data_IF_196104323963
#
_entry.id   IF_196104323963
#
_cell.length_a   1.000
_cell.length_b   1.000
_cell.length_c   1.000
_cell.angle_alpha   90.00
_cell.angle_beta   90.00
_cell.angle_gamma   90.00
#
_symmetry.space_group_name_H-M   'P 1'
#
loop_
_entity.id
_entity.type
_entity.pdbx_description
1 polymer ?
#
# COMPACT_ATOMS: atom_id res chain seq x y z
N UNK A 1 10.33 -37.31 10.25
CA UNK A 1 10.47 -36.50 11.94
C UNK A 1 9.74 -35.00 11.96
N UNK A 2 8.94 -34.70 12.69
CA UNK A 2 8.48 -33.44 12.57
C UNK A 2 9.36 -32.67 13.14
N UNK A 3 9.28 -31.56 11.83
CA UNK A 3 11.06 -30.57 12.18
C UNK A 3 10.65 -29.46 13.02
N UNK A 4 11.16 -29.81 14.55
CA UNK A 4 10.50 -28.76 15.48
C UNK A 4 10.99 -27.32 14.93
N UNK A 5 10.18 -26.07 15.07
CA UNK A 5 10.62 -24.89 14.71
C UNK A 5 11.28 -23.99 15.71
N UNK A 6 11.20 -24.19 16.73
CA UNK A 6 12.40 -23.95 18.16
C UNK A 6 12.75 -25.42 18.76
N UNK A 7 13.52 -25.67 18.69
CA UNK A 7 14.26 -26.35 19.56
C UNK A 7 14.09 -26.68 20.75
N UNK A 8 13.69 -27.52 21.48
CA UNK A 8 13.24 -27.59 22.95
C UNK A 8 11.70 -27.26 23.13
N UNK A 9 11.19 -26.95 22.38
CA UNK A 9 9.63 -26.25 21.99
C UNK A 9 8.47 -27.10 21.71
N UNK A 10 7.31 -27.42 22.16
CA UNK A 10 6.58 -27.94 21.16
C UNK A 10 6.06 -27.35 20.06
N UNK A 11 5.34 -28.00 19.07
CA UNK A 11 5.07 -27.22 17.78
C UNK A 11 4.26 -26.19 17.57
N UNK A 12 3.14 -26.28 18.87
CA UNK A 12 1.96 -25.23 19.02
C UNK A 12 2.47 -24.54 19.91
N UNK A 13 3.30 -24.71 20.76
CA UNK A 13 3.95 -23.13 21.44
C UNK A 13 4.66 -22.48 21.24
N UNK A 14 5.38 -23.18 20.24
CA UNK A 14 6.52 -22.60 19.13
C UNK A 14 5.83 -22.01 18.05
N UNK A 15 4.62 -22.01 17.90
CA UNK A 15 4.01 -20.97 16.52
C UNK A 15 3.50 -20.02 17.42
N UNK A 16 2.12 -20.41 18.65
CA UNK A 16 1.92 -19.16 19.33
C UNK A 16 3.22 -18.01 19.82
N UNK A 17 4.07 -18.35 20.32
CA UNK A 17 5.39 -17.86 19.91
C UNK A 17 5.98 -16.75 19.31
N UNK A 18 5.52 -17.16 17.90
CA UNK A 18 6.10 -16.65 17.02
C UNK A 18 5.41 -15.73 16.53
N UNK A 19 3.73 -16.17 16.58
CA UNK A 19 2.69 -15.02 15.77
C UNK A 19 2.61 -14.04 16.88
N UNK A 20 3.34 -13.66 17.59
CA UNK A 20 3.14 -12.57 18.59
C UNK A 20 4.81 -11.66 18.68
N UNK A 21 5.16 -12.50 17.76
CA UNK A 21 6.84 -11.71 17.42
C UNK A 21 6.29 -10.15 16.37
N UNK A 22 7.18 -8.96 16.85
CA UNK A 22 6.40 -7.87 15.57
C UNK A 22 7.13 -8.00 14.37
N UNK A 23 5.81 -7.47 13.55
CA UNK A 23 6.29 -7.49 12.01
C UNK A 23 7.58 -6.71 11.55
N UNK A 24 8.14 -6.02 12.75
CA UNK A 24 9.39 -5.51 12.64
C UNK A 24 10.43 -6.55 12.27
N UNK A 25 10.05 -7.65 13.06
CA UNK A 25 11.17 -8.34 13.50
C UNK A 25 11.10 -9.90 12.57
N UNK A 26 9.65 -9.67 11.43
CA UNK A 26 9.85 -10.78 10.75
C UNK A 26 10.34 -10.92 9.24
N UNK A 27 11.08 -9.97 8.88
CA UNK A 27 12.66 -10.21 8.34
C UNK A 27 13.95 -10.89 8.60
N UNK A 28 13.74 -10.39 10.11
CA UNK A 28 15.03 -11.40 10.27
C UNK A 28 14.85 -12.97 10.67
N UNK A 29 13.19 -13.04 10.95
CA UNK A 29 12.51 -14.62 11.07
C UNK A 29 12.87 -15.16 9.67
N UNK A 30 12.56 -14.53 8.54
CA UNK A 30 12.79 -15.27 7.24
C UNK A 30 14.87 -15.58 6.94
N UNK A 31 15.53 -14.96 7.92
CA UNK A 31 17.04 -15.31 7.67
C UNK A 31 17.49 -16.57 8.45
N UNK A 32 16.59 -17.22 9.75
CA UNK A 32 17.10 -18.09 10.62
C UNK A 32 16.60 -19.31 9.95
N UNK A 33 15.69 -19.72 9.46
CA UNK A 33 16.07 -21.07 8.44
C UNK A 33 14.97 -21.08 7.36
N UNK A 34 14.92 -22.33 6.32
CA UNK A 34 13.57 -22.64 5.51
C UNK A 34 12.72 -22.65 6.36
N UNK A 35 12.20 -23.65 7.19
CA UNK A 35 10.84 -23.66 8.34
C UNK A 35 10.29 -22.24 8.83
N UNK A 36 11.19 -21.44 9.07
CA UNK A 36 11.18 -19.99 9.80
C UNK A 36 10.36 -18.90 8.63
N UNK A 37 11.47 -19.08 7.38
CA UNK A 37 10.85 -18.35 6.21
C UNK A 37 9.67 -19.06 5.50
N UNK A 38 9.32 -19.80 5.59
CA UNK A 38 8.16 -20.76 5.31
C UNK A 38 6.88 -20.19 5.64
N UNK A 39 7.41 -20.52 6.95
CA UNK A 39 6.47 -20.07 7.95
C UNK A 39 5.59 -18.53 8.10
N UNK A 40 6.41 -17.57 7.95
CA UNK A 40 5.90 -15.98 8.13
C UNK A 40 6.49 -15.79 6.56
N UNK A 41 6.29 -16.55 5.62
CA UNK A 41 5.54 -16.24 4.28
C UNK A 41 4.25 -16.47 4.12
N UNK A 42 3.68 -17.41 4.67
CA UNK A 42 2.75 -18.08 4.95
C UNK A 42 1.36 -17.04 4.64
N UNK A 43 0.04 -16.80 3.86
CA UNK A 43 -0.83 -16.17 3.77
C UNK A 43 -1.75 -16.87 5.56
N UNK A 44 -1.87 -18.14 6.06
CA UNK A 44 -2.12 -18.68 7.10
C UNK A 44 -1.80 -18.47 8.12
N UNK A 45 -0.41 -17.88 8.27
CA UNK A 45 0.35 -17.13 9.43
C UNK A 45 -0.50 -15.98 10.19
N UNK A 46 -0.86 -14.99 9.02
CA UNK A 46 -1.32 -13.85 8.85
C UNK A 46 -2.84 -13.65 8.98
N UNK A 47 -3.31 -14.60 8.63
CA UNK A 47 -4.84 -14.71 9.12
C UNK A 47 -4.70 -15.52 10.15
N UNK A 48 -4.03 -16.33 10.89
CA UNK A 48 -4.13 -16.63 12.53
C UNK A 48 -3.75 -15.41 13.11
N UNK A 49 -2.62 -14.51 12.76
CA UNK A 49 -2.50 -13.32 13.43
C UNK A 49 -3.72 -12.53 13.44
N UNK A 50 -4.40 -12.24 12.79
CA UNK A 50 -5.61 -11.29 12.48
C UNK A 50 -6.83 -11.80 13.13
N UNK A 51 -6.77 -13.14 13.28
CA UNK A 51 -7.69 -13.87 14.21
C UNK A 51 -7.63 -13.43 15.98
N UNK A 52 -6.63 -13.21 16.23
CA UNK A 52 -5.91 -13.31 17.57
C UNK A 52 -5.76 -11.92 17.95
N UNK A 53 -6.34 -10.83 17.21
CA UNK A 53 -5.69 -9.17 17.05
C UNK A 53 -4.38 -9.33 17.15
N UNK A 54 -3.63 -9.91 16.67
CA UNK A 54 -2.18 -9.30 16.57
C UNK A 54 -1.74 -8.65 15.30
N UNK A 55 -2.98 -8.07 14.62
CA UNK A 55 -2.68 -7.48 13.63
C UNK A 55 -2.03 -5.64 13.63
N UNK A 56 -1.09 -5.70 13.32
CA UNK A 56 -0.61 -4.00 13.29
C UNK A 56 -1.04 -3.02 12.22
N UNK A 57 -1.30 -1.66 12.82
CA UNK A 57 -1.25 -0.49 11.93
C UNK A 57 0.14 0.24 12.01
N UNK A 58 0.45 0.28 10.25
CA UNK A 58 1.89 1.15 10.78
C UNK A 58 1.69 2.07 9.92
N UNK A 59 2.06 3.01 9.92
CA UNK A 59 1.85 4.60 9.40
C UNK A 59 3.29 4.56 8.18
N UNK A 60 2.82 4.93 7.43
CA UNK A 60 3.67 4.87 6.34
C UNK A 60 4.09 6.11 5.51
N UNK A 61 5.34 6.98 5.65
CA UNK A 61 5.53 8.10 4.74
C UNK A 61 6.40 7.79 3.35
N UNK A 62 6.31 8.43 2.57
CA UNK A 62 7.22 8.86 1.20
C UNK A 62 8.05 10.05 1.19
N UNK A 63 9.19 9.44 1.34
CA UNK A 63 9.97 11.01 1.33
C UNK A 63 11.11 11.00 0.10
N UNK A 64 10.76 11.94 -1.08
CA UNK A 64 12.03 11.99 -1.44
C UNK A 64 13.05 13.10 -1.21
N UNK A 65 14.11 12.61 -1.36
CA UNK A 65 15.56 13.17 -1.23
C UNK A 65 15.99 13.75 -2.22
N UNK A 66 15.96 15.20 -2.12
CA UNK A 66 16.54 16.37 -3.42
C UNK A 66 17.25 16.06 -4.09
N UNK A 67 18.64 15.46 -3.21
CA UNK A 67 20.16 15.53 -4.22
C UNK A 67 20.05 13.95 -4.63
N UNK A 68 19.52 13.46 -4.58
CA UNK A 68 19.73 11.78 -5.10
C UNK A 68 18.30 11.19 -5.92
N UNK A 69 17.44 12.18 -6.61
CA UNK A 69 15.84 11.45 -6.69
C UNK A 69 15.56 10.74 -6.41
N UNK A 70 15.90 10.23 -5.53
CA UNK A 70 15.58 8.92 -4.15
C UNK A 70 14.18 9.04 -3.46
N UNK A 71 13.61 8.11 -3.84
CA UNK A 71 12.22 7.99 -3.26
C UNK A 71 12.15 6.36 -1.69
N UNK A 72 12.52 7.00 -0.82
CA UNK A 72 12.46 6.22 0.58
C UNK A 72 11.14 6.20 1.08
N UNK A 73 10.98 4.75 1.40
CA UNK A 73 9.44 4.91 1.99
C UNK A 73 9.68 4.42 3.59
N UNK A 74 9.34 5.08 4.34
CA UNK A 74 9.60 5.08 6.12
C UNK A 74 8.19 4.41 6.21
N UNK A 75 8.52 3.89 7.59
CA UNK A 75 7.46 3.57 7.96
C UNK A 75 7.43 3.39 9.76
N UNK A 76 6.66 3.15 10.73
CA UNK A 76 6.30 3.94 11.72
C UNK A 76 5.20 2.61 12.48
N UNK A 77 5.63 2.01 13.47
CA UNK A 77 4.61 1.36 14.59
C UNK A 77 4.50 2.54 15.40
N UNK A 78 2.93 2.81 15.54
CA UNK A 78 2.67 3.39 16.85
C UNK A 78 2.36 2.79 18.30
N UNK A 79 2.15 1.26 17.96
CA UNK A 79 2.11 0.14 19.13
C UNK A 79 3.39 0.21 19.35
N UNK A 80 4.63 0.35 18.84
CA UNK A 80 5.82 -0.60 19.00
C UNK A 80 6.20 0.70 20.47
N UNK A 81 7.27 0.05 21.37
CA UNK A 81 7.85 0.60 22.17
C UNK A 81 8.96 1.87 22.06
N UNK A 82 9.76 0.74 21.09
CA UNK A 82 10.47 1.32 20.34
C UNK A 82 10.02 2.31 19.21
N UNK A 83 9.81 3.39 19.75
CA UNK A 83 9.79 4.88 19.06
C UNK A 83 10.47 5.05 17.84
N UNK A 84 10.67 5.01 16.58
CA UNK A 84 11.62 4.95 16.22
C UNK A 84 10.77 4.48 14.21
N UNK A 85 11.37 5.45 13.32
CA UNK A 85 11.11 5.00 12.01
C UNK A 85 12.45 3.93 11.67
N UNK A 86 11.63 3.39 10.48
CA UNK A 86 12.29 1.93 9.71
C UNK A 86 12.04 2.53 8.30
N UNK A 87 13.02 2.26 7.36
CA UNK A 87 12.90 2.10 5.88
C UNK A 87 12.70 0.94 5.47
N UNK A 88 11.60 1.03 4.38
CA UNK A 88 11.61 -0.40 3.55
C UNK A 88 12.65 -0.79 2.51
N UNK A 89 12.50 -1.63 1.86
CA UNK A 89 13.26 -2.09 1.18
C UNK A 89 12.94 -1.22 -0.21
N UNK A 90 13.81 -0.46 -0.73
CA UNK A 90 13.40 0.70 -2.02
C UNK A 90 12.64 -0.32 -3.40
N UNK A 91 11.92 0.58 -3.53
CA UNK A 91 11.14 0.12 -4.93
C UNK A 91 11.73 0.04 -5.99
N UNK A 92 11.71 -0.80 -6.80
CA UNK A 92 12.39 -1.54 -7.88
C UNK A 92 13.58 -0.36 -8.59
N UNK A 93 14.52 -0.54 -9.23
CA UNK A 93 15.49 0.81 -9.56
C UNK A 93 14.92 0.74 -11.03
N UNK A 94 14.62 2.29 -11.23
CA UNK A 94 14.65 2.78 -12.60
C UNK A 94 13.41 3.63 -12.68
N UNK A 95 12.49 4.04 -11.30
CA UNK A 95 11.68 4.92 -10.72
C UNK A 95 12.67 6.08 -10.10
N UNK A 96 12.50 7.00 -10.97
CA UNK A 96 13.12 8.67 -10.85
C UNK A 96 11.60 9.30 -10.18
N UNK A 97 11.87 9.54 -8.56
CA UNK A 97 10.76 10.32 -7.94
C UNK A 97 10.56 11.84 -8.40
N UNK A 98 9.93 11.98 -9.88
CA UNK A 98 9.91 12.89 -10.52
C UNK A 98 8.64 13.79 -10.14
N UNK A 99 8.15 13.85 -8.84
CA UNK A 99 7.27 14.03 -8.43
C UNK A 99 5.51 13.94 -9.03
N UNK A 100 4.44 14.13 -8.51
CA UNK A 100 3.24 12.95 -8.98
C UNK A 100 2.57 11.81 -8.94
N UNK A 101 3.70 11.49 -8.23
CA UNK A 101 2.82 9.81 -7.78
C UNK A 101 2.36 9.96 -6.37
N UNK A 102 1.56 8.98 -6.15
CA UNK A 102 0.88 8.67 -4.89
C UNK A 102 0.95 7.46 -4.47
N UNK A 103 1.10 7.37 -3.03
CA UNK A 103 1.27 5.84 -1.77
C UNK A 103 -0.05 5.38 -1.29
N UNK A 104 -0.70 4.06 -1.60
CA UNK A 104 -1.67 3.77 -0.53
C UNK A 104 -1.92 1.97 -0.03
N UNK A 105 -1.84 2.29 1.08
CA UNK A 105 -2.25 0.92 1.83
C UNK A 105 -3.47 0.52 1.22
N UNK A 106 -3.57 -1.11 1.44
CA UNK A 106 -4.70 -1.74 1.13
C UNK A 106 -4.31 -3.38 1.58
N UNK A 107 -4.97 -3.62 3.26
CA UNK A 107 -4.75 -4.78 3.71
C UNK A 107 -2.85 -4.67 4.19
N UNK A 108 -2.56 -5.73 3.42
CA UNK A 108 -1.00 -6.02 3.77
C UNK A 108 -0.06 -5.38 2.84
N UNK A 109 -0.58 -5.08 1.80
CA UNK A 109 0.04 -4.06 0.38
C UNK A 109 0.35 -2.78 0.60
N UNK A 110 1.11 -2.28 0.11
CA UNK A 110 1.26 -0.72 -0.05
C UNK A 110 1.76 -0.90 -1.98
N UNK A 111 0.68 0.16 -2.21
CA UNK A 111 0.54 0.22 -4.10
C UNK A 111 0.94 1.78 -4.18
N UNK A 112 2.24 2.05 -4.78
CA UNK A 112 2.92 3.01 -5.42
C UNK A 112 2.51 3.69 -6.58
N UNK A 113 2.16 4.52 -6.80
CA UNK A 113 1.19 4.78 -8.23
C UNK A 113 2.10 6.09 -9.18
N UNK A 114 1.96 5.59 -10.39
CA UNK A 114 2.40 6.84 -11.39
C UNK A 114 3.85 7.47 -11.13
N UNK A 115 4.67 6.27 -10.52
CA UNK A 115 6.01 7.02 -10.76
C UNK A 115 6.58 6.91 -11.73
N UNK A 116 7.32 7.70 -12.34
CA UNK A 116 8.41 7.66 -14.02
C UNK A 116 7.19 7.91 -14.76
N UNK A 117 7.06 7.62 -16.10
CA UNK A 117 6.27 7.47 -17.39
C UNK A 117 4.49 8.15 -16.68
N UNK A 118 4.34 8.27 -15.20
CA UNK A 118 3.24 8.62 -14.99
C UNK A 118 1.47 7.34 -14.92
N UNK A 119 2.51 6.15 -14.98
CA UNK A 119 1.21 5.13 -15.46
C UNK A 119 1.56 3.56 -14.42
N UNK A 120 2.83 3.74 -13.64
CA UNK A 120 3.34 2.30 -13.45
C UNK A 120 2.13 1.91 -12.24
N UNK A 121 2.40 0.82 -11.65
CA UNK A 121 1.94 0.10 -10.50
C UNK A 121 3.21 -0.75 -9.85
N UNK A 122 4.10 -0.55 -8.73
CA UNK A 122 4.56 -1.22 -7.68
C UNK A 122 3.85 -1.31 -6.63
N UNK A 123 3.66 -2.41 -6.23
CA UNK A 123 3.02 -2.95 -4.86
C UNK A 123 4.03 -3.70 -3.99
N UNK A 124 4.15 -3.49 -3.02
CA UNK A 124 5.35 -3.84 -1.95
C UNK A 124 3.99 -4.90 -0.74
N UNK A 125 4.45 -5.69 -0.68
CA UNK A 125 3.86 -7.10 0.10
C UNK A 125 4.58 -7.05 1.72
N UNK A 126 3.64 -6.53 2.58
CA UNK A 126 4.70 -6.36 3.94
C UNK A 126 4.89 -7.79 4.52
N UNK A 127 3.88 -8.95 4.11
CA UNK A 127 4.12 -10.73 4.65
C UNK A 127 5.52 -11.01 3.91
N UNK A 128 5.96 -10.68 2.49
CA UNK A 128 6.92 -10.88 1.83
C UNK A 128 8.17 -10.53 2.16
N UNK A 129 8.36 -9.44 2.37
CA UNK A 129 8.76 -8.12 2.28
C UNK A 129 9.43 -8.02 1.06
N UNK A 130 8.60 -7.96 0.07
CA UNK A 130 9.00 -7.80 -1.36
C UNK A 130 8.28 -6.56 -2.30
N UNK A 131 8.76 -6.38 -3.22
CA UNK A 131 8.17 -5.12 -4.24
C UNK A 131 8.04 -6.06 -5.80
N UNK A 132 6.87 -5.67 -5.79
CA UNK A 132 6.18 -6.61 -7.30
C UNK A 132 5.87 -5.19 -8.44
N UNK A 133 6.03 -5.65 -9.43
CA UNK A 133 5.37 -4.78 -10.63
C UNK A 133 3.79 -5.50 -10.99
N UNK A 134 2.63 -4.21 -10.93
CA UNK A 134 1.82 -4.67 -11.46
C UNK A 134 0.70 -4.13 -12.87
N UNK A 135 -0.42 -4.45 -13.09
CA UNK A 135 -0.49 -3.55 -14.03
C UNK A 135 -0.54 -2.08 -14.14
N UNK A 136 -0.44 -1.76 -15.21
CA UNK A 136 0.03 -0.12 -15.16
C UNK A 136 -1.59 0.20 -15.53
N UNK A 137 -2.02 2.11 -15.25
CA UNK A 137 -2.84 2.27 -15.68
C UNK A 137 -3.19 2.50 -16.91
N UNK A 138 -4.35 2.89 -16.83
CA UNK A 138 -5.08 2.74 -18.72
C UNK A 138 -4.29 4.44 -19.66
N UNK A 139 -4.50 5.16 -18.93
CA UNK A 139 -3.46 6.72 -19.00
C UNK A 139 -2.46 7.14 -18.20
N UNK A 140 -1.20 7.20 -18.72
CA UNK A 140 -0.51 8.07 -17.96
C UNK A 140 -1.52 9.79 -17.07
N UNK A 141 -0.87 9.52 -16.20
CA UNK A 141 -1.72 10.69 -14.93
C UNK A 141 -0.23 10.96 -14.35
N UNK A 142 -0.64 12.30 -13.73
CA UNK A 142 0.17 13.42 -12.67
C UNK A 142 -0.72 14.22 -11.70
N UNK A 143 -0.48 14.13 -10.88
CA UNK A 143 -1.13 14.98 -10.11
C UNK A 143 -2.51 14.65 -9.52
N UNK A 144 -3.23 13.27 -9.51
CA UNK A 144 -4.41 13.09 -9.53
C UNK A 144 -4.73 13.10 -8.08
N UNK A 145 -6.15 12.38 -7.95
CA UNK A 145 -6.58 11.90 -6.82
C UNK A 145 -6.59 10.59 -6.41
N UNK A 146 -5.97 9.68 -5.32
CA UNK A 146 -6.28 8.44 -5.55
C UNK A 146 -6.95 7.86 -4.13
N UNK A 147 -7.53 6.81 -3.98
CA UNK A 147 -7.73 6.07 -3.00
C UNK A 147 -8.00 4.78 -3.27
N UNK A 148 -8.12 4.23 -1.87
CA UNK A 148 -8.19 2.79 -1.67
C UNK A 148 -9.31 2.60 -1.18
N UNK A 149 -10.61 2.07 -1.69
CA UNK A 149 -11.76 1.46 -0.81
C UNK A 149 -11.99 0.53 -1.63
N UNK A 150 -13.08 -0.50 -0.15
CA UNK A 150 -13.76 -2.00 -1.10
C UNK A 150 -13.03 -2.77 -1.79
N UNK A 151 -11.32 -2.76 -1.04
CA UNK A 151 -10.73 -3.96 -1.75
C UNK A 151 -9.96 -3.62 -3.19
N UNK A 152 -10.63 -1.68 -3.97
CA UNK A 152 -9.81 -1.27 -4.96
C UNK A 152 -8.93 -0.33 -4.65
N UNK A 153 -8.23 -0.05 -5.50
CA UNK A 153 -7.50 1.58 -5.90
C UNK A 153 -8.48 1.83 -6.93
N UNK A 154 -8.64 3.50 -6.79
CA UNK A 154 -9.44 4.24 -7.04
C UNK A 154 -7.75 5.41 -7.74
N UNK A 155 -8.50 6.13 -9.31
CA UNK A 155 -7.86 6.83 -9.79
C UNK A 155 -8.10 8.09 -10.28
N UNK A 156 -8.47 9.43 -10.03
CA UNK A 156 -9.25 10.32 -10.42
C UNK A 156 -8.89 11.76 -10.67
N UNK A 157 -8.71 12.15 -11.72
CA UNK A 157 -8.21 13.85 -12.11
C UNK A 157 -6.94 13.38 -12.87
N UNK A 158 -6.40 14.84 -12.59
CA UNK A 158 -4.99 14.95 -12.46
C UNK A 158 -4.90 15.34 -14.39
N UNK A 159 -3.65 15.72 -14.29
CA UNK A 159 -2.69 15.78 -16.13
C UNK A 159 -2.75 14.54 -16.46
N UNK A 160 -3.32 14.20 -17.92
CA UNK A 160 -3.22 12.85 -18.36
C UNK A 160 -3.32 13.30 -19.65
N UNK A 161 -3.03 12.47 -20.27
CA UNK A 161 -3.40 12.39 -21.99
C UNK A 161 -4.39 12.15 -22.90
N UNK A 162 -5.30 11.59 -22.49
CA UNK A 162 -6.53 10.99 -23.11
C UNK A 162 -7.92 11.84 -21.59
N UNK A 163 -8.02 12.56 -22.07
CA UNK A 163 -9.44 13.78 -21.19
C UNK A 163 -10.76 13.04 -21.23
N UNK A 164 -11.46 12.62 -22.25
CA UNK A 164 -12.18 11.03 -21.52
C UNK A 164 -11.98 10.70 -20.59
N UNK A 165 -10.83 10.09 -20.54
CA UNK A 165 -10.56 8.87 -19.13
C UNK A 165 -9.96 9.72 -18.12
N UNK A 166 -11.27 10.53 -17.36
CA UNK A 166 -11.46 10.91 -16.02
C UNK A 166 -10.85 9.96 -14.76
N UNK A 167 -11.37 8.74 -14.62
CA UNK A 167 -11.31 8.36 -13.66
C UNK A 167 -11.32 6.82 -13.97
N UNK A 168 -10.16 5.20 -13.62
CA UNK A 168 -9.95 4.45 -13.66
C UNK A 168 -10.03 3.57 -11.83
N UNK A 169 -10.43 2.52 -12.17
CA UNK A 169 -10.16 1.65 -10.79
C UNK A 169 -9.75 0.55 -11.13
N UNK A 170 -8.37 0.41 -10.32
CA UNK A 170 -7.58 -1.46 -10.46
C UNK A 170 -8.07 -2.44 -9.27
N UNK A 171 -8.31 -3.17 -9.38
CA UNK A 171 -8.79 -4.83 -8.84
C UNK A 171 -7.41 -5.77 -8.54
N UNK A 172 -7.25 -5.50 -7.50
CA UNK A 172 -5.59 -6.26 -7.27
C UNK A 172 -5.91 -7.70 -7.52
N UNK A 173 -7.36 -8.54 -7.47
CA UNK A 173 -8.00 -10.01 -7.59
C UNK A 173 -7.70 -10.23 -9.08
N UNK A 174 -7.78 -9.43 -9.93
CA UNK A 174 -7.62 -9.73 -11.53
C UNK A 174 -6.27 -8.90 -12.10
N UNK A 175 -5.44 -8.19 -11.12
CA UNK A 175 -4.14 -7.54 -11.70
C UNK A 175 -5.03 -6.52 -12.47
N UNK A 176 -6.10 -5.76 -12.57
CA UNK A 176 -6.34 -4.90 -13.98
C UNK A 176 -6.85 -3.73 -13.40
N UNK A 177 -6.70 -2.98 -14.42
CA UNK A 177 -7.29 -1.50 -14.63
C UNK A 177 -8.81 -2.04 -15.33
N UNK A 178 -9.73 -1.15 -15.04
CA UNK A 178 -10.96 -0.29 -15.53
C UNK A 178 -11.34 0.83 -15.25
N UNK A 179 -11.54 1.01 -16.77
CA UNK A 179 -12.55 2.60 -16.62
C UNK A 179 -13.56 2.91 -15.69
N UNK A 180 -14.13 3.96 -15.61
CA UNK A 180 -15.09 4.76 -14.68
C UNK A 180 -15.55 5.64 -15.65
N UNK A 181 -17.10 5.83 -15.48
CA UNK A 181 -17.62 6.24 -16.14
C UNK A 181 -16.69 7.93 -15.97
N UNK A 182 -17.29 8.94 -17.20
CA UNK A 182 -16.31 10.32 -16.97
C UNK A 182 -17.28 11.33 -15.86
N UNK A 183 -16.65 11.93 -15.53
CA UNK A 183 -16.90 12.93 -14.10
C UNK A 183 -17.65 14.32 -15.07
N UNK A 184 -18.74 14.75 -14.63
CA UNK A 184 -19.91 15.63 -14.45
C UNK A 184 -19.03 16.59 -14.32
N UNK A 185 -19.07 17.76 -15.25
CA UNK A 185 -18.98 18.29 -16.25
C UNK A 185 -17.46 17.90 -17.18
N UNK A 186 -17.74 17.20 -17.68
CA UNK A 186 -16.27 17.03 -18.98
C UNK A 186 -15.38 17.89 -18.75
N UNK A 187 -13.80 17.31 -18.54
CA UNK A 187 -12.91 17.91 -17.97
C UNK A 187 -12.63 18.73 -16.95
N UNK A 188 -12.74 18.17 -15.72
CA UNK A 188 -12.72 19.00 -14.72
C UNK A 188 -11.15 18.40 -14.20
N UNK A 189 -10.07 19.73 -14.33
CA UNK A 189 -8.91 19.55 -14.12
C UNK A 189 -9.01 19.39 -12.24
N UNK A 190 -8.93 18.22 -12.16
CA UNK A 190 -8.74 17.83 -10.57
C UNK A 190 -7.66 18.32 -9.99
N UNK A 191 -7.15 19.13 -9.20
CA UNK A 191 -5.91 19.63 -8.68
C UNK A 191 -5.45 18.79 -7.51
N UNK A 192 -4.24 18.88 -7.02
CA UNK A 192 -3.55 18.25 -6.12
C UNK A 192 -3.83 17.50 -4.53
N UNK A 193 -4.14 16.13 -4.71
CA UNK A 193 -3.71 15.86 -2.86
C UNK A 193 -5.11 15.42 -2.56
N UNK A 194 -6.53 14.36 -3.21
CA UNK A 194 -7.12 13.21 -2.34
C UNK A 194 -6.57 12.75 -1.02
N UNK A 195 -7.37 12.92 -0.13
CA UNK A 195 -7.15 12.35 1.26
C UNK A 195 -8.30 11.84 1.17
N UNK A 196 -8.18 10.48 1.67
CA UNK A 196 -9.54 9.72 1.70
C UNK A 196 -9.50 9.02 3.32
N UNK A 197 -10.71 9.61 4.07
CA UNK A 197 -10.47 9.39 5.81
C UNK A 197 -11.62 8.11 5.71
N UNK A 198 -11.23 7.28 5.86
CA UNK A 198 -11.66 5.80 6.42
C UNK A 198 -13.73 5.90 5.77
N UNK A 199 -13.67 4.43 5.71
CA UNK A 199 -15.04 3.54 4.96
C UNK A 199 -15.35 3.44 4.14
N UNK A 200 -15.97 5.07 3.62
CA UNK A 200 -16.78 4.74 1.75
C UNK A 200 -17.04 6.38 1.79
N UNK A 201 -15.21 7.31 1.83
CA UNK A 201 -15.23 8.74 1.59
C UNK A 201 -14.47 9.10 0.71
N UNK A 202 -14.51 9.31 -0.62
CA UNK A 202 -14.27 9.36 -1.55
C UNK A 202 -13.81 11.03 -1.73
N UNK A 203 -13.29 11.50 -1.32
CA UNK A 203 -12.94 13.29 -0.86
C UNK A 203 -11.67 13.87 -2.40
N UNK A 204 -12.88 14.69 -3.38
CA UNK A 204 -12.43 15.35 -4.43
C UNK A 204 -11.81 16.55 -3.68
N UNK A 205 -11.47 17.23 -4.06
CA UNK A 205 -10.93 18.59 -3.98
C UNK A 205 -10.62 19.46 -5.33
N UNK A 206 -11.76 20.95 -4.96
CA UNK A 206 -11.75 21.46 -5.77
C UNK A 206 -11.38 22.88 -4.84
N UNK A 207 -9.80 23.71 -5.19
CA UNK A 207 -9.51 24.85 -4.93
C UNK A 207 -9.19 25.02 -3.62
N UNK A 208 -8.72 24.08 -2.80
CA UNK A 208 -8.32 25.00 -1.25
C UNK A 208 -9.22 25.06 -0.27
N UNK A 209 -10.33 24.52 -0.40
CA UNK A 209 -11.25 24.16 1.01
C UNK A 209 -11.30 22.45 1.45
N UNK A 210 -11.85 22.05 2.36
CA UNK A 210 -11.39 20.51 2.81
C UNK A 210 -13.02 20.90 3.53
N UNK A 211 -14.13 19.91 2.72
CA UNK A 211 -15.10 19.73 3.72
C UNK A 211 -15.48 18.43 3.97
N UNK A 212 -15.71 17.65 4.81
CA UNK A 212 -16.20 16.12 5.17
C UNK A 212 -17.83 16.37 5.31
N UNK A 213 -18.10 15.90 3.54
CA UNK A 213 -19.93 15.65 3.84
C UNK A 213 -20.24 13.76 3.98
N UNK A 214 -21.15 13.76 4.95
CA UNK A 214 -21.38 12.33 5.13
C UNK A 214 -23.16 12.48 4.51
N UNK A 215 -22.99 11.53 3.14
CA UNK A 215 -24.09 11.62 2.80
C UNK A 215 -24.91 10.04 3.88
N UNK A 216 -25.66 10.64 5.01
CA UNK A 216 -26.20 9.46 5.76
C UNK A 216 -27.71 9.42 4.70
N UNK A 217 -27.66 8.22 4.05
CA UNK A 217 -29.03 7.35 3.34
C UNK A 217 -29.44 6.87 4.48
N UNK A 218 -30.70 7.06 4.27
CA UNK A 218 -31.77 6.29 5.85
C UNK A 218 -31.66 4.55 5.21
#
# INVERSE_FOLDING_TARGET
MATTIIPGLDSDAAYQCLLRVSLSSHGQMRKMSRAWRDLVSSAKFYDDRAAQGLDEEWLVATVILRQEDELLIMTFNPSSSKKAWMVLPPPPRGFYATGGFDCRALGSKLYLLGLGQGKSLSVFDSHTNRWSTAAPMLCPRFFYASAAMEGQLYVVGGNRERQEQDAETYNPLEDRWYPLPPLPPHGTMAFRNALVVDGYKMVILRAGSITVWQLVGK
#
